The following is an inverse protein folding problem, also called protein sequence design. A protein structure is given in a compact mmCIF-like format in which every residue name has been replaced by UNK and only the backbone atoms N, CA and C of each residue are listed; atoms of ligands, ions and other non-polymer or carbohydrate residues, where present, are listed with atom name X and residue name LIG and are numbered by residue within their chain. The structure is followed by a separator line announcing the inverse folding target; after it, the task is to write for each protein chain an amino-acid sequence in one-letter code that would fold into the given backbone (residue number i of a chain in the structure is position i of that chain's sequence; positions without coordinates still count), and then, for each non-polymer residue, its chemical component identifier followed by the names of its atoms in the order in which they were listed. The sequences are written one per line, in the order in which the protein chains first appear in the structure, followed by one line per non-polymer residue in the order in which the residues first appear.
data_IF_153189416826
#
_entry.id   IF_153189416826
#
_cell.length_a   1.000
_cell.length_b   1.000
_cell.length_c   1.000
_cell.angle_alpha   90.00
_cell.angle_beta   90.00
_cell.angle_gamma   90.00
#
_symmetry.space_group_name_H-M   'P 1'
#
loop_
_entity.id
_entity.type
_entity.pdbx_description
1 polymer ?
#
# COMPACT_ATOMS: atom_id res chain seq x y z
N UNK A 1 2.48 33.32 -5.71
CA UNK A 1 2.62 34.14 -6.97
C UNK A 1 3.71 35.59 -6.59
N UNK A 2 3.64 36.55 -5.02
CA UNK A 2 4.42 37.24 -4.21
C UNK A 2 5.80 36.79 -4.17
N UNK A 3 6.19 35.59 -3.98
CA UNK A 3 7.54 34.80 -3.03
C UNK A 3 8.38 34.34 -4.51
N UNK A 4 7.33 34.27 -6.04
CA UNK A 4 8.15 33.56 -7.27
C UNK A 4 8.08 34.81 -8.09
N UNK A 5 8.89 35.08 -8.39
CA UNK A 5 8.84 36.29 -9.33
C UNK A 5 8.45 35.03 -10.87
N UNK A 6 9.40 34.25 -11.14
CA UNK A 6 9.34 33.32 -12.35
C UNK A 6 7.48 33.12 -12.57
N UNK A 7 6.71 32.75 -11.89
CA UNK A 7 5.60 32.81 -11.65
C UNK A 7 4.41 34.08 -12.08
N UNK A 8 4.93 35.42 -11.44
CA UNK A 8 4.70 36.38 -11.80
C UNK A 8 4.56 36.94 -13.07
N UNK A 9 5.90 36.52 -13.92
CA UNK A 9 6.24 36.51 -15.51
C UNK A 9 5.49 36.11 -16.31
N UNK A 10 5.07 34.61 -15.69
CA UNK A 10 4.84 33.64 -16.54
C UNK A 10 5.67 32.54 -17.03
N UNK A 11 6.75 32.61 -16.30
CA UNK A 11 7.94 31.55 -16.94
C UNK A 11 7.63 30.79 -16.43
N UNK A 12 7.11 30.52 -14.92
CA UNK A 12 6.54 29.29 -14.47
C UNK A 12 5.00 29.40 -14.05
N UNK A 13 4.18 28.47 -14.40
CA UNK A 13 3.24 28.23 -14.01
C UNK A 13 2.40 27.14 -13.08
N UNK A 14 1.38 27.18 -12.50
CA UNK A 14 0.96 26.44 -11.27
C UNK A 14 -0.35 25.95 -12.28
N UNK A 15 -0.14 24.59 -12.73
CA UNK A 15 -1.01 23.71 -13.44
C UNK A 15 -2.41 22.89 -12.72
N UNK A 16 -2.00 22.22 -11.70
CA UNK A 16 -2.25 22.05 -10.87
C UNK A 16 -2.15 21.92 -8.99
N UNK A 17 -3.45 21.94 -8.01
CA UNK A 17 -2.94 22.32 -6.57
C UNK A 17 -3.74 21.37 -5.96
N UNK A 18 -3.36 20.71 -5.22
CA UNK A 18 -4.14 19.83 -4.27
C UNK A 18 -3.93 20.22 -2.59
N UNK A 19 -4.91 20.69 -2.23
CA UNK A 19 -4.82 21.65 -0.76
C UNK A 19 -5.66 20.69 0.38
N UNK A 20 -5.06 20.94 1.04
CA UNK A 20 -5.29 20.27 3.02
C UNK A 20 -5.39 21.63 3.89
N UNK A 21 -5.80 22.30 4.14
CA UNK A 21 -5.49 23.69 5.02
C UNK A 21 -4.88 23.45 6.11
N UNK A 22 -4.11 24.26 6.47
CA UNK A 22 -2.96 23.76 8.08
C UNK A 22 -2.59 22.64 8.11
N UNK A 23 -2.57 21.47 7.18
CA UNK A 23 -1.66 20.72 7.20
C UNK A 23 -0.63 20.79 6.21
N UNK A 24 -1.25 20.42 4.83
CA UNK A 24 -0.53 20.04 3.55
C UNK A 24 -1.07 20.52 2.18
N UNK A 25 -0.01 20.69 1.32
CA UNK A 25 -0.62 21.02 -0.01
C UNK A 25 0.38 20.81 -0.97
N UNK A 26 -0.43 19.96 -1.88
CA UNK A 26 0.91 20.09 -3.33
C UNK A 26 0.46 21.19 -4.21
N UNK A 27 1.49 21.20 -4.57
CA UNK A 27 1.36 22.05 -5.90
C UNK A 27 1.89 21.47 -7.50
N UNK A 28 1.81 21.17 -8.22
CA UNK A 28 2.70 20.81 -9.65
C UNK A 28 2.45 22.15 -10.57
N UNK A 29 3.55 22.37 -10.86
CA UNK A 29 4.53 23.36 -11.65
C UNK A 29 4.81 23.00 -12.82
N UNK A 30 4.91 23.64 -14.08
CA UNK A 30 5.66 23.69 -15.15
C UNK A 30 6.09 25.11 -15.19
N UNK A 31 7.38 24.87 -16.85
CA UNK A 31 8.09 25.81 -16.89
C UNK A 31 7.66 26.42 -18.28
N UNK A 32 7.78 27.46 -18.93
CA UNK A 32 7.64 27.89 -20.48
C UNK A 32 8.68 27.68 -21.05
N UNK A 33 10.00 28.09 -20.05
CA UNK A 33 11.10 28.25 -20.70
C UNK A 33 11.86 26.86 -20.47
N UNK A 34 12.58 26.35 -21.36
CA UNK A 34 13.40 24.86 -21.49
C UNK A 34 14.53 25.24 -20.12
N UNK A 35 15.04 26.48 -20.18
CA UNK A 35 16.56 26.38 -19.60
C UNK A 35 15.61 26.78 -18.10
N UNK A 36 14.80 27.14 -17.43
CA UNK A 36 14.64 27.27 -16.42
C UNK A 36 13.33 26.08 -15.78
N UNK A 37 14.39 25.44 -14.29
CA UNK A 37 13.46 24.49 -13.62
C UNK A 37 12.66 25.12 -12.79
N UNK A 38 11.34 24.71 -12.87
CA UNK A 38 10.22 25.28 -12.14
C UNK A 38 9.84 24.94 -10.98
N UNK A 39 10.79 23.59 -10.41
CA UNK A 39 10.82 23.37 -9.14
C UNK A 39 11.88 23.93 -8.15
N UNK A 40 12.95 23.91 -9.03
CA UNK A 40 14.03 24.93 -8.38
C UNK A 40 13.54 26.69 -7.85
N UNK A 41 12.98 27.13 -9.23
CA UNK A 41 12.26 28.22 -8.84
C UNK A 41 11.57 28.54 -7.82
N UNK A 42 10.42 27.47 -7.59
CA UNK A 42 9.60 27.66 -6.58
C UNK A 42 9.86 27.27 -5.30
N UNK A 43 10.97 26.62 -5.31
CA UNK A 43 11.39 25.83 -3.75
C UNK A 43 12.58 27.58 -3.47
N UNK A 44 13.72 27.41 -4.41
CA UNK A 44 14.43 28.94 -3.67
C UNK A 44 15.37 28.53 -3.42
N UNK A 45 16.81 29.03 -3.08
CA UNK A 45 17.88 28.20 -2.84
C UNK A 45 17.86 27.78 -1.05
N UNK A 46 17.89 26.64 -1.17
CA UNK A 46 18.05 26.35 0.11
C UNK A 46 16.20 25.41 0.39
N UNK A 47 15.66 25.70 0.16
CA UNK A 47 14.03 25.93 -0.21
C UNK A 47 13.56 27.27 0.98
N UNK A 48 14.50 28.34 0.59
CA UNK A 48 13.73 29.49 1.17
C UNK A 48 12.83 30.13 0.49
N UNK A 49 12.23 30.14 -0.45
CA UNK A 49 10.86 30.48 -0.75
C UNK A 49 9.79 29.76 -0.13
N UNK A 50 9.96 27.88 -0.49
CA UNK A 50 8.63 27.56 -0.10
C UNK A 50 8.75 27.69 1.46
N UNK A 51 9.74 27.70 2.34
CA UNK A 51 9.75 28.31 3.66
C UNK A 51 8.83 29.32 3.87
N UNK A 52 9.17 30.71 3.34
CA UNK A 52 8.62 31.73 3.72
C UNK A 52 6.84 31.52 3.84
N UNK A 53 6.59 30.77 2.45
CA UNK A 53 5.28 30.50 2.58
C UNK A 53 4.79 29.88 3.36
N UNK A 54 5.26 28.68 3.68
CA UNK A 54 4.97 27.63 4.81
C UNK A 54 4.81 28.26 6.27
N UNK A 55 5.74 29.55 6.61
CA UNK A 55 6.02 30.38 7.50
C UNK A 55 4.37 31.10 7.70
N UNK A 56 4.12 31.85 6.60
CA UNK A 56 2.81 32.44 6.52
C UNK A 56 1.30 31.97 6.85
N UNK A 57 1.54 30.37 6.46
CA UNK A 57 0.46 29.52 6.46
C UNK A 57 0.47 29.20 7.27
N UNK A 58 1.29 29.42 8.46
CA UNK A 58 1.08 29.00 10.11
C UNK A 58 1.61 27.58 10.15
N UNK A 59 2.84 27.10 9.30
CA UNK A 59 3.55 25.81 9.32
C UNK A 59 2.49 24.66 8.21
N UNK A 60 2.21 25.21 7.15
CA UNK A 60 1.10 24.19 6.46
C UNK A 60 2.36 23.81 5.48
N UNK A 61 2.41 22.58 5.59
CA UNK A 61 3.43 22.14 4.16
C UNK A 61 3.39 22.22 3.56
N UNK A 62 4.36 22.42 2.18
CA UNK A 62 4.16 22.62 1.10
C UNK A 62 4.83 21.91 0.02
N UNK A 63 4.72 20.94 -1.13
CA UNK A 63 5.41 20.06 -1.89
C UNK A 63 4.88 20.39 -2.93
N UNK A 64 5.90 21.28 -4.02
CA UNK A 64 6.21 21.49 -5.21
C UNK A 64 6.85 20.25 -6.01
N UNK A 65 5.87 19.60 -6.94
CA UNK A 65 6.42 19.10 -8.09
C UNK A 65 6.10 19.22 -9.16
N UNK A 66 7.18 18.81 -10.45
CA UNK A 66 7.25 19.12 -11.59
C UNK A 66 5.79 18.53 -12.25
N UNK A 67 5.26 19.51 -12.73
CA UNK A 67 3.80 18.91 -13.67
C UNK A 67 4.49 18.20 -15.04
N UNK A 68 3.88 16.90 -15.66
CA UNK A 68 4.06 16.38 -16.80
C UNK A 68 2.76 16.36 -17.32
N UNK A 69 2.47 16.17 -18.94
CA UNK A 69 1.57 15.90 -19.42
C UNK A 69 1.45 14.33 -19.81
N UNK A 70 2.76 13.23 -19.03
CA UNK A 70 2.66 11.86 -19.49
C UNK A 70 1.68 11.89 -18.00
N UNK A 71 0.78 10.96 -17.87
CA UNK A 71 -0.02 10.44 -16.49
C UNK A 71 1.04 9.96 -15.40
N UNK A 72 2.05 8.49 -16.09
CA UNK A 72 2.65 8.19 -15.34
C UNK A 72 3.90 8.61 -14.57
N UNK A 73 4.93 10.01 -15.42
CA UNK A 73 5.38 10.34 -15.02
C UNK A 73 4.92 11.81 -13.82
N UNK A 74 3.62 11.85 -14.12
CA UNK A 74 2.99 12.82 -13.30
C UNK A 74 2.52 11.99 -12.22
N UNK A 75 2.09 10.78 -11.78
CA UNK A 75 2.26 10.54 -11.03
C UNK A 75 2.92 10.18 -9.95
N UNK A 76 4.04 9.48 -10.51
CA UNK A 76 5.75 9.61 -9.86
C UNK A 76 5.89 11.03 -9.11
N UNK A 77 5.80 11.69 -10.04
CA UNK A 77 5.95 13.12 -8.87
C UNK A 77 5.15 13.09 -8.17
N UNK A 78 3.88 13.05 -8.50
CA UNK A 78 2.89 13.46 -7.23
C UNK A 78 2.98 12.88 -6.27
N UNK A 79 3.33 11.70 -5.94
CA UNK A 79 4.02 10.96 -4.71
C UNK A 79 4.95 11.24 -4.19
N UNK A 80 5.62 11.89 -4.22
CA UNK A 80 7.26 12.84 -3.45
C UNK A 80 6.77 12.96 -2.18
N UNK A 81 7.45 12.89 -1.41
CA UNK A 81 8.66 11.86 -1.19
C UNK A 81 9.43 10.58 -1.67
N UNK A 82 8.21 9.66 -1.77
CA UNK A 82 8.11 8.22 -1.71
C UNK A 82 8.98 7.96 -3.27
N UNK A 83 9.58 6.69 -3.55
CA UNK A 83 10.13 6.69 -4.82
C UNK A 83 9.22 5.52 -5.14
N UNK A 84 8.77 5.67 -6.39
CA UNK A 84 7.56 4.67 -7.10
C UNK A 84 8.60 4.09 -7.66
N UNK A 85 8.65 2.38 -7.91
CA UNK A 85 9.00 1.87 -9.33
C UNK A 85 8.73 1.06 -9.99
N UNK A 86 6.98 1.51 -10.10
CA UNK A 86 6.45 0.95 -11.27
C UNK A 86 4.55 1.72 -11.24
N UNK A 87 3.99 1.84 -11.95
CA UNK A 87 2.86 2.74 -12.44
C UNK A 87 2.87 1.92 -13.02
N UNK A 88 0.66 1.15 -13.14
CA UNK A 88 0.13 0.74 -13.67
C UNK A 88 -1.44 0.91 -14.31
N UNK A 89 -1.47 2.01 -15.14
CA UNK A 89 -2.49 2.69 -15.43
C UNK A 89 -3.45 1.63 -16.26
N UNK A 90 -4.69 1.77 -15.18
CA UNK A 90 -6.19 1.40 -15.57
C UNK A 90 -7.18 2.57 -16.44
N UNK A 91 -7.18 2.78 -17.75
CA UNK A 91 -7.54 4.09 -18.36
C UNK A 91 -9.14 3.80 -18.43
N UNK A 92 -9.41 2.92 -18.05
CA UNK A 92 -10.92 2.44 -18.11
C UNK A 92 -11.41 2.77 -16.76
N UNK A 93 -10.88 2.63 -15.17
CA UNK A 93 -11.57 2.88 -14.52
C UNK A 93 -10.65 3.79 -14.06
N UNK A 94 -9.80 5.02 -14.63
CA UNK A 94 -9.27 5.65 -13.93
C UNK A 94 -8.53 5.61 -13.14
N UNK A 95 -7.44 4.42 -12.65
CA UNK A 95 -6.99 4.21 -11.35
C UNK A 95 -5.73 3.40 -11.90
N UNK A 96 -4.55 4.54 -11.32
CA UNK A 96 -3.53 4.07 -11.32
C UNK A 96 -3.08 3.58 -9.94
N UNK A 97 -2.95 1.76 -10.15
CA UNK A 97 -1.76 0.91 -9.21
C UNK A 97 -0.54 1.76 -8.88
N UNK A 98 0.48 1.78 -8.18
CA UNK A 98 1.70 1.84 -7.78
C UNK A 98 1.75 1.31 -7.30
N UNK A 99 3.34 0.98 -7.33
CA UNK A 99 4.21 -0.56 -6.47
C UNK A 99 5.30 0.45 -6.09
N UNK A 100 5.45 0.55 -4.74
CA UNK A 100 6.53 1.09 -4.01
C UNK A 100 7.72 -0.26 -3.24
N UNK A 101 8.78 0.03 -2.69
CA UNK A 101 9.14 -1.17 -1.75
C UNK A 101 7.99 -1.06 -0.31
N UNK A 102 8.39 -2.18 0.29
CA UNK A 102 7.75 -2.50 1.32
C UNK A 102 8.10 -1.11 2.21
N UNK A 103 9.24 -0.65 2.69
CA UNK A 103 9.62 0.37 3.10
C UNK A 103 9.46 1.45 3.02
N UNK A 104 8.83 1.52 2.26
CA UNK A 104 7.84 3.02 1.55
C UNK A 104 6.60 3.13 1.80
N UNK A 105 6.24 2.23 1.92
CA UNK A 105 4.40 1.84 1.47
C UNK A 105 3.89 2.75 2.47
N UNK A 106 4.68 3.00 4.10
CA UNK A 106 4.04 3.85 4.85
C UNK A 106 4.29 5.10 4.42
N UNK A 107 5.22 5.36 3.56
CA UNK A 107 5.57 7.22 3.52
C UNK A 107 4.83 7.41 2.09
N UNK A 108 4.29 6.79 1.28
CA UNK A 108 3.77 6.90 -0.03
C UNK A 108 2.47 6.76 0.54
N UNK A 109 1.83 6.46 1.18
CA UNK A 109 0.73 6.25 2.17
C UNK A 109 0.02 7.87 2.58
N UNK A 110 1.10 7.99 3.74
CA UNK A 110 1.22 9.15 4.11
C UNK A 110 0.46 8.97 5.88
N UNK A 111 0.53 9.85 6.16
CA UNK A 111 -0.09 10.13 7.60
C UNK A 111 -1.87 9.81 7.34
N UNK A 112 -2.29 9.27 7.78
CA UNK A 112 -4.11 9.26 7.54
C UNK A 112 -4.18 9.01 5.81
N UNK A 113 -3.21 8.90 5.20
CA UNK A 113 -3.62 8.62 3.82
C UNK A 113 -3.58 10.24 3.44
N UNK A 114 -2.78 10.72 3.72
CA UNK A 114 -3.08 12.14 3.21
C UNK A 114 -2.00 12.52 2.03
N UNK A 115 -1.19 11.95 1.65
CA UNK A 115 0.16 11.75 0.97
C UNK A 115 -0.54 11.34 -0.70
N UNK A 116 -1.04 9.99 -0.08
CA UNK A 116 -1.76 9.49 -1.71
C UNK A 116 -3.42 10.00 -1.76
N UNK A 117 -4.33 10.94 -0.82
CA UNK A 117 -4.69 11.61 -1.48
C UNK A 117 -4.75 13.02 -2.13
N UNK A 118 -3.52 13.55 -1.40
CA UNK A 118 -3.19 14.39 -2.05
C UNK A 118 -2.73 14.86 -3.30
N UNK A 119 -1.68 13.68 -3.50
CA UNK A 119 -1.52 12.61 -5.17
C UNK A 119 -2.78 12.69 -5.97
N UNK A 120 -3.95 12.03 -5.81
CA UNK A 120 -4.92 11.48 -6.08
C UNK A 120 -5.91 12.71 -6.59
N UNK A 121 -5.69 13.72 -6.30
CA UNK A 121 -6.80 15.23 -6.34
C UNK A 121 -6.08 15.62 -6.72
N UNK A 122 -4.73 16.13 -7.17
CA UNK A 122 -3.18 16.73 -7.74
C UNK A 122 -3.62 15.91 -9.02
N UNK A 123 -3.62 14.35 -8.94
CA UNK A 123 -3.49 13.82 -10.52
C UNK A 123 -4.85 14.09 -11.39
N UNK A 124 -5.72 13.61 -10.44
CA UNK A 124 -7.36 13.43 -11.15
C UNK A 124 -7.71 11.69 -11.43
N UNK A 125 -6.23 11.30 -10.38
CA UNK A 125 -6.37 9.74 -10.81
C UNK A 125 -6.53 9.29 -9.76
N UNK A 126 -7.73 8.29 -9.44
CA UNK A 126 -7.30 7.61 -8.31
C UNK A 126 -5.80 6.23 -8.02
N UNK A 127 -5.55 6.98 -7.07
CA UNK A 127 -4.13 6.22 -6.82
C UNK A 127 -4.28 4.72 -5.61
N UNK A 128 -3.90 3.86 -6.23
CA UNK A 128 -3.89 2.68 -4.99
C UNK A 128 -2.25 2.23 -5.28
N UNK A 129 -2.37 2.39 -3.63
CA UNK A 129 -0.47 1.99 -3.68
C UNK A 129 -0.22 0.78 -2.83
N UNK A 130 0.30 -0.11 -4.19
CA UNK A 130 0.96 -1.37 -3.59
C UNK A 130 2.42 -1.64 -3.03
N UNK A 131 2.93 -2.77 -1.95
CA UNK A 131 4.27 -3.03 -1.86
C UNK A 131 4.43 -4.41 -3.03
N UNK A 132 5.52 -4.26 -3.36
CA UNK A 132 6.27 -5.23 -3.91
C UNK A 132 5.56 -6.83 -3.29
N UNK A 133 5.37 -7.29 -2.46
CA UNK A 133 5.20 -7.90 -1.86
C UNK A 133 3.60 -8.39 -2.07
N UNK A 134 3.19 -7.59 -1.59
CA UNK A 134 1.56 -7.25 -1.81
C UNK A 134 0.88 -7.40 -3.06
N UNK A 135 1.90 -7.19 -4.91
CA UNK A 135 1.53 -7.13 -5.50
C UNK A 135 1.96 -8.94 -6.27
N UNK A 136 3.34 -9.22 -5.32
CA UNK A 136 3.66 -10.56 -5.99
C UNK A 136 2.47 -11.95 -5.47
N UNK A 137 1.92 -11.43 -4.37
CA UNK A 137 0.76 -12.35 -3.34
C UNK A 137 0.01 -12.09 -4.25
N UNK A 138 -0.71 -11.20 -4.75
CA UNK A 138 -1.38 -11.00 -5.76
C UNK A 138 -1.80 -11.96 -6.84
N UNK A 139 -0.19 -11.96 -7.80
CA UNK A 139 -0.42 -12.31 -8.75
C UNK A 139 -0.05 -13.63 -8.84
N UNK A 140 0.61 -14.16 -7.78
CA UNK A 140 0.40 -15.69 -6.92
C UNK A 140 -0.77 -16.53 -6.30
N UNK A 141 -1.88 -15.65 -6.62
CA UNK A 141 -3.03 -16.31 -6.43
C UNK A 141 -3.17 -16.43 -4.93
N UNK A 142 -2.42 -16.05 -3.54
CA UNK A 142 -2.30 -16.03 -2.58
C UNK A 142 -2.94 -14.51 -1.85
N UNK A 143 -3.57 -14.42 -2.05
CA UNK A 143 -4.50 -12.96 -1.84
C UNK A 143 -6.12 -13.52 -1.52
N UNK A 144 -6.42 -14.75 -2.53
CA UNK A 144 -7.71 -15.30 -1.90
C UNK A 144 -7.35 -16.34 -0.63
N UNK A 145 -8.32 -15.27 -0.09
CA UNK A 145 -8.82 -15.67 1.55
C UNK A 145 -9.16 -17.05 1.24
N UNK A 146 -8.74 -18.11 1.73
CA UNK A 146 -9.24 -19.31 1.63
C UNK A 146 -10.50 -19.17 2.68
N UNK A 147 -11.84 -19.52 2.42
CA UNK A 147 -12.91 -19.51 2.80
C UNK A 147 -12.28 -20.09 4.37
N UNK A 148 -12.75 -19.16 5.37
CA UNK A 148 -12.78 -20.02 6.60
C UNK A 148 -13.80 -21.30 6.83
N UNK A 149 -13.26 -23.02 6.87
CA UNK A 149 -13.71 -23.36 7.10
C UNK A 149 -13.70 -24.76 8.09
N UNK A 150 -14.96 -25.69 8.72
CA UNK A 150 -15.04 -26.17 9.86
C UNK A 150 -14.68 -27.44 9.33
N UNK A 151 -13.86 -28.60 9.95
CA UNK A 151 -14.45 -29.86 9.69
C UNK A 151 -15.62 -30.06 10.29
N UNK A 152 -16.05 -30.91 9.60
CA UNK A 152 -17.66 -31.25 10.28
C UNK A 152 -18.04 -32.89 9.92
N UNK A 153 -18.35 -33.64 10.71
CA UNK A 153 -18.62 -35.00 10.68
C UNK A 153 -20.27 -34.99 9.62
N UNK A 154 -19.92 -35.83 9.14
CA UNK A 154 -21.79 -36.30 8.21
C UNK A 154 -22.09 -37.50 8.56
N UNK A 155 -23.26 -37.78 8.16
CA UNK A 155 -24.16 -39.01 9.02
C UNK A 155 -23.77 -39.95 8.72
N UNK A 156 -22.44 -39.99 7.38
CA UNK A 156 -21.88 -41.63 7.61
C UNK A 156 -20.54 -41.75 8.43
N UNK A 157 -20.33 -40.60 8.96
CA UNK A 157 -19.17 -40.80 10.40
C UNK A 157 -18.24 -40.04 9.68
N UNK A 158 -17.89 -39.78 8.39
CA UNK A 158 -17.00 -38.82 7.57
C UNK A 158 -16.65 -37.78 7.68
N UNK A 159 -15.35 -37.22 7.89
CA UNK A 159 -15.18 -36.10 8.09
C UNK A 159 -14.90 -35.03 6.84
N UNK A 160 -16.02 -34.05 6.94
CA UNK A 160 -15.53 -33.18 5.52
C UNK A 160 -15.73 -31.96 5.68
N UNK A 161 -14.80 -31.62 4.96
CA UNK A 161 -14.07 -29.92 5.23
C UNK A 161 -15.59 -29.23 4.40
N UNK A 162 -16.42 -28.55 5.18
CA UNK A 162 -17.02 -27.63 5.11
C UNK A 162 -16.65 -26.47 5.02
N UNK A 163 -16.82 -25.57 3.78
CA UNK A 163 -16.66 -23.30 3.57
C UNK A 163 -18.27 -22.92 4.54
N UNK A 164 -17.64 -21.88 5.24
CA UNK A 164 -18.26 -21.51 5.57
C UNK A 164 -19.33 -20.26 4.69
N UNK A 165 -19.11 -20.04 3.67
CA UNK A 165 -19.90 -19.49 2.43
C UNK A 165 -21.08 -20.58 1.42
N UNK A 166 -21.00 -21.94 2.31
CA UNK A 166 -22.01 -22.90 1.88
C UNK A 166 -21.74 -23.46 0.43
N UNK A 167 -20.38 -23.64 0.47
CA UNK A 167 -20.28 -24.17 -0.82
C UNK A 167 -20.36 -26.17 -0.83
N UNK A 168 -20.00 -26.62 -1.71
CA UNK A 168 -19.96 -28.29 -1.94
C UNK A 168 -19.17 -29.09 -1.29
N UNK A 169 -19.36 -29.71 -0.10
CA UNK A 169 -18.38 -30.60 0.76
C UNK A 169 -17.62 -31.09 0.23
N UNK A 170 -16.33 -31.36 0.23
CA UNK A 170 -15.47 -31.90 -0.04
C UNK A 170 -14.73 -33.31 0.62
N UNK A 171 -14.99 -34.45 0.36
CA UNK A 171 -14.85 -35.73 1.16
C UNK A 171 -13.22 -35.88 1.04
N UNK A 172 -12.04 -36.25 2.28
CA UNK A 172 -11.29 -36.75 2.36
C UNK A 172 -10.70 -37.97 1.18
N UNK A 173 -11.70 -38.29 0.49
CA UNK A 173 -11.52 -39.31 -0.60
C UNK A 173 -11.32 -38.70 -2.21
N UNK A 174 -11.97 -37.79 -2.03
CA UNK A 174 -11.61 -36.57 -3.39
C UNK A 174 -10.71 -36.09 -2.86
N UNK A 175 -10.18 -35.21 -2.02
CA UNK A 175 -8.92 -34.58 -1.74
C UNK A 175 -7.86 -35.27 -1.65
N UNK A 176 -8.09 -36.30 -1.52
CA UNK A 176 -7.00 -37.46 -1.71
C UNK A 176 -6.55 -37.66 -3.12
N UNK A 177 -7.52 -37.59 -3.90
CA UNK A 177 -7.67 -37.78 -5.80
C UNK A 177 -7.06 -36.13 -5.96
N UNK A 178 -7.43 -35.31 -5.85
CA UNK A 178 -6.92 -34.25 -6.39
C UNK A 178 -5.22 -34.16 -5.86
N UNK A 179 -5.14 -34.72 -4.58
CA UNK A 179 -3.52 -34.39 -3.56
C UNK A 179 -2.61 -35.38 -5.14
N UNK A 180 -3.33 -36.70 -5.36
CA UNK A 180 -2.57 -37.49 -5.96
C UNK A 180 -2.54 -37.51 -7.65
N UNK A 181 -2.96 -36.37 -7.95
CA UNK A 181 -2.85 -36.42 -9.59
C UNK A 181 -2.27 -34.83 -9.82
N UNK A 182 -1.03 -34.96 -9.47
CA UNK A 182 0.25 -34.31 -10.44
C UNK A 182 -0.49 -32.74 -10.75
N UNK A 183 -1.29 -31.95 -10.20
CA UNK A 183 -1.01 -30.58 -9.72
C UNK A 183 -0.59 -30.16 -8.22
N UNK A 184 0.46 -29.16 -8.14
CA UNK A 184 1.50 -29.77 -6.95
C UNK A 184 0.66 -28.05 -6.26
N UNK A 185 -0.66 -27.87 -5.50
CA UNK A 185 -0.77 -27.05 -4.38
C UNK A 185 0.59 -27.05 -3.51
N UNK A 186 0.53 -25.63 -2.65
CA UNK A 186 1.77 -25.96 -1.76
C UNK A 186 1.78 -25.64 -0.38
N UNK A 187 2.24 -26.28 0.42
CA UNK A 187 1.83 -26.17 1.77
C UNK A 187 1.44 -27.66 2.48
N UNK A 188 1.50 -28.20 2.98
CA UNK A 188 1.66 -29.61 4.28
C UNK A 188 1.48 -28.95 5.22
N UNK A 189 1.08 -28.92 6.13
CA UNK A 189 0.66 -28.87 7.93
C UNK A 189 1.46 -30.30 8.30
N UNK A 190 1.95 -30.40 9.08
CA UNK A 190 2.57 -31.61 10.48
C UNK A 190 1.63 -31.80 11.03
N UNK A 191 1.06 -33.68 10.95
CA UNK A 191 0.07 -33.83 12.02
C UNK A 191 -0.01 -33.22 13.38
N UNK A 192 -0.58 -32.75 14.14
CA UNK A 192 -0.80 -32.79 15.37
C UNK A 192 -1.09 -33.59 16.28
N UNK A 193 -0.65 -34.20 16.42
CA UNK A 193 -0.19 -35.80 17.44
C UNK A 193 -1.22 -35.71 18.78
N UNK A 194 -2.54 -35.97 19.21
CA UNK A 194 -3.32 -36.42 20.30
C UNK A 194 -2.49 -35.82 21.62
N UNK A 195 -3.07 -35.51 22.32
CA UNK A 195 -3.48 -35.06 24.01
C UNK A 195 -3.78 -36.08 24.88
N UNK A 196 -3.19 -36.63 25.60
CA UNK A 196 -3.70 -37.65 26.48
C UNK A 196 -3.50 -36.86 28.16
N UNK A 197 -4.85 -37.37 28.61
CA UNK A 197 -4.74 -36.39 30.18
C UNK A 197 -4.23 -37.34 31.15
N UNK A 198 -4.52 -36.37 32.50
CA UNK A 198 -3.78 -37.04 33.50
C UNK A 198 -3.94 -37.79 34.61
N UNK A 199 -3.20 -38.10 35.10
CA UNK A 199 -3.50 -38.19 36.95
C UNK A 199 -2.54 -38.17 37.90
N UNK A 200 -3.10 -37.22 38.96
CA UNK A 200 -2.59 -36.94 40.37
C UNK A 200 -1.33 -37.83 41.28
N UNK A 201 -0.92 -36.80 42.13
CA UNK A 201 -0.61 -36.74 43.25
C UNK A 201 0.55 -38.01 43.65
N UNK A 202 1.46 -37.08 44.24
CA UNK A 202 2.63 -37.70 45.50
C UNK A 202 3.70 -36.79 45.80
N UNK A 203 3.37 -36.39 47.02
CA UNK A 203 4.15 -36.14 48.39
C UNK A 203 5.43 -35.70 48.25
N UNK A 204 5.94 -34.21 48.85
CA UNK A 204 7.01 -33.78 49.13
C UNK A 204 7.58 -34.80 50.72
N UNK A 205 9.21 -34.21 50.50
CA UNK A 205 9.42 -33.33 50.98
C UNK A 205 11.40 -32.77 50.67
N UNK A 206 11.84 -31.39 51.47
CA UNK A 206 12.77 -31.13 52.03
C UNK A 206 13.79 -31.17 51.27
N UNK A 207 14.62 -30.30 51.32
CA UNK A 207 16.06 -29.64 51.19
C UNK A 207 17.30 -30.50 52.03
N UNK A 208 18.24 -30.31 51.48
CA UNK A 208 18.62 -28.62 51.96
C UNK A 208 20.47 -28.02 51.18
N UNK A 209 20.63 -26.91 51.08
CA UNK A 209 21.66 -26.08 50.70
C UNK A 209 22.96 -26.82 50.47
N UNK A 210 24.24 -26.09 49.17
CA UNK A 210 25.08 -25.42 49.64
C UNK A 210 25.24 -24.53 48.78
#
# INVERSE_FOLDING_TARGET
ELEVPEISSGVVEIKAAAREPGHRTKIAVWSNDPNVDPVGACVGARGSRVRMVTNELRGERIDVVPFSDDPVDFIQAALQPARVREVRLDDLTGTATVVVSDYQLSLAIGKEGQNARLAARLTGWRVDIKSETQLADEEAGLGEEWAEGEWVENEAGEMVWQPAEGGEAVSVAEWSRVAAGGEQAPGSPEPVTEATPPPAAGREPDAPAT
#
